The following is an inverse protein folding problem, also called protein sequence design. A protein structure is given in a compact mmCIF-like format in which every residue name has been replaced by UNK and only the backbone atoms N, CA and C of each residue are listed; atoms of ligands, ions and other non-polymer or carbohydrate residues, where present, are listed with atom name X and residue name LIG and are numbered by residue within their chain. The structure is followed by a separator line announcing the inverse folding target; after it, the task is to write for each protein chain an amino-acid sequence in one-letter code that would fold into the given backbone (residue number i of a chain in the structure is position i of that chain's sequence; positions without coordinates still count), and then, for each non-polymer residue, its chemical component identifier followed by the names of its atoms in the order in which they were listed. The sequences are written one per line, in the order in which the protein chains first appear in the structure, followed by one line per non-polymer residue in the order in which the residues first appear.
data_IF_189864456644
#
_entry.id   IF_189864456644
#
_cell.length_a   1.000
_cell.length_b   1.000
_cell.length_c   1.000
_cell.angle_alpha   90.00
_cell.angle_beta   90.00
_cell.angle_gamma   90.00
#
_symmetry.space_group_name_H-M   'P 1'
#
loop_
_entity.id
_entity.type
_entity.pdbx_description
1 polymer ?
#
# COMPACT_ATOMS: atom_id res chain seq x y z
N UNK A 1 12.14 8.14 20.70
CA UNK A 1 11.39 8.56 21.49
C UNK A 1 9.73 8.51 20.23
N UNK A 2 8.38 8.52 20.40
CA UNK A 2 7.54 8.98 19.60
C UNK A 2 6.98 10.11 19.12
N UNK A 3 6.10 10.82 18.25
CA UNK A 3 5.46 11.52 18.82
C UNK A 3 3.61 10.98 19.84
N UNK A 4 3.62 10.34 18.87
CA UNK A 4 2.38 9.32 20.40
C UNK A 4 2.75 9.19 21.04
N UNK A 5 4.09 9.10 22.01
CA UNK A 5 4.77 8.46 23.25
C UNK A 5 3.57 8.67 24.44
N UNK A 6 2.66 9.75 24.86
CA UNK A 6 1.66 9.97 25.41
C UNK A 6 0.28 9.32 25.43
N UNK A 7 0.15 8.26 24.32
CA UNK A 7 -1.16 7.97 24.14
C UNK A 7 -1.41 6.02 24.45
N UNK A 8 -2.73 5.97 24.63
CA UNK A 8 -2.38 4.35 24.48
C UNK A 8 -1.59 3.38 23.18
N UNK A 9 -1.66 4.11 22.27
CA UNK A 9 -1.43 3.47 20.49
C UNK A 9 0.27 3.79 20.58
N UNK A 10 0.59 4.23 21.79
CA UNK A 10 2.39 4.86 21.86
C UNK A 10 3.10 3.45 20.71
N UNK A 11 3.99 4.47 20.04
CA UNK A 11 5.36 3.06 19.31
C UNK A 11 6.10 2.74 20.38
N UNK A 12 6.50 3.64 21.11
CA UNK A 12 7.57 3.34 22.06
C UNK A 12 7.18 2.29 22.66
N UNK A 13 8.52 1.35 22.57
CA UNK A 13 8.31 -0.25 23.12
C UNK A 13 8.39 -1.67 22.54
N UNK A 14 7.69 -0.85 20.95
CA UNK A 14 7.24 -2.12 19.69
C UNK A 14 8.83 -1.98 19.00
N UNK A 15 8.83 -3.58 18.42
CA UNK A 15 9.81 -3.61 18.20
C UNK A 15 9.13 -4.13 16.44
N UNK A 16 10.13 -3.00 15.50
CA UNK A 16 9.91 -2.62 14.18
C UNK A 16 11.27 -3.04 13.22
N UNK A 17 11.99 -3.95 13.99
CA UNK A 17 13.10 -4.12 13.21
C UNK A 17 12.28 -5.03 12.01
N UNK A 18 11.90 -5.86 12.14
CA UNK A 18 11.14 -6.78 11.20
C UNK A 18 10.46 -6.05 9.58
N UNK A 19 10.15 -4.82 9.97
CA UNK A 19 9.95 -3.50 8.92
C UNK A 19 10.34 -3.71 7.97
N UNK A 20 10.16 -3.82 6.46
CA UNK A 20 11.14 -3.37 5.22
C UNK A 20 11.70 -1.78 5.30
N UNK A 21 10.57 -1.00 5.74
CA UNK A 21 11.56 0.54 6.03
C UNK A 21 12.40 0.35 6.31
N UNK A 22 12.76 -0.11 7.90
CA UNK A 22 14.16 0.04 9.08
C UNK A 22 15.09 -0.94 8.05
N UNK A 23 14.66 -2.36 7.51
CA UNK A 23 15.63 -2.66 6.70
C UNK A 23 16.42 -2.21 5.82
N UNK A 24 15.26 -1.92 4.99
CA UNK A 24 16.00 -0.88 3.94
C UNK A 24 16.97 0.57 4.24
N UNK A 25 16.72 0.79 5.53
CA UNK A 25 17.54 2.09 6.06
C UNK A 25 18.68 1.66 6.78
N UNK A 26 18.82 0.46 7.55
CA UNK A 26 19.77 -0.10 8.02
C UNK A 26 21.05 -0.30 6.41
N UNK A 27 20.24 -0.89 5.94
CA UNK A 27 21.06 -1.24 4.47
C UNK A 27 21.57 -0.24 3.64
N UNK A 28 20.59 0.68 3.33
CA UNK A 28 20.93 1.78 2.10
C UNK A 28 21.20 3.34 2.42
N UNK A 29 20.60 3.68 4.16
CA UNK A 29 20.23 4.90 4.74
C UNK A 29 19.12 5.21 4.76
N UNK A 30 18.69 5.00 3.80
CA UNK A 30 16.66 5.21 4.00
C UNK A 30 16.23 4.39 3.41
N UNK A 31 14.89 4.37 3.55
CA UNK A 31 13.84 3.11 3.53
C UNK A 31 12.31 3.73 3.32
N UNK A 32 11.29 3.38 2.41
CA UNK A 32 10.04 3.65 2.35
C UNK A 32 9.10 2.49 2.43
N UNK A 33 8.13 2.51 3.01
CA UNK A 33 7.00 1.28 3.05
C UNK A 33 5.25 1.81 2.90
N UNK A 34 4.56 1.38 2.38
CA UNK A 34 3.41 1.20 2.92
C UNK A 34 2.84 -0.01 3.77
N UNK A 35 2.37 0.09 5.14
CA UNK A 35 1.39 -0.43 5.81
C UNK A 35 0.48 -0.04 6.59
N UNK A 36 -0.40 -1.20 6.93
CA UNK A 36 -1.51 -0.42 7.81
C UNK A 36 -0.95 -1.04 9.38
N UNK A 37 -1.15 0.13 10.08
CA UNK A 37 -0.45 0.25 11.27
C UNK A 37 -0.68 -1.19 12.07
N UNK A 38 -0.29 -1.65 12.98
CA UNK A 38 -0.47 -2.74 13.67
C UNK A 38 -1.41 -2.45 14.79
N UNK A 39 -0.98 -1.19 15.51
CA UNK A 39 -1.38 -0.28 16.44
C UNK A 39 -2.51 0.43 16.48
N UNK A 40 -2.63 1.20 15.37
CA UNK A 40 -3.90 2.22 15.18
C UNK A 40 -4.64 1.21 14.01
N UNK A 41 -4.24 0.56 13.22
CA UNK A 41 -5.41 -0.38 12.11
C UNK A 41 -5.00 1.20 10.80
N UNK A 42 -4.68 2.24 11.41
CA UNK A 42 -5.01 3.36 9.80
C UNK A 42 -3.73 3.25 9.32
N UNK A 43 -3.64 3.06 7.77
CA UNK A 43 -2.77 2.85 6.55
C UNK A 43 -1.95 4.41 6.94
N UNK A 44 -0.85 3.90 6.32
CA UNK A 44 0.28 4.97 6.20
C UNK A 44 1.85 4.64 5.37
N UNK A 45 1.98 5.44 4.96
CA UNK A 45 3.00 5.26 4.49
C UNK A 45 4.54 5.82 5.11
N UNK A 46 5.44 5.12 5.17
CA UNK A 46 6.50 5.33 6.27
C UNK A 46 7.50 5.54 5.56
N UNK A 47 8.36 6.81 5.82
CA UNK A 47 9.49 7.32 5.08
C UNK A 47 10.44 7.18 6.19
N UNK A 48 11.50 6.67 6.42
CA UNK A 48 12.61 6.64 7.55
C UNK A 48 14.30 7.28 6.82
N UNK A 49 15.00 7.28 7.72
CA UNK A 49 16.71 7.68 7.60
C UNK A 49 17.02 7.32 8.91
N UNK A 50 18.32 6.78 8.08
CA UNK A 50 19.28 6.67 9.27
C UNK A 50 19.73 7.67 9.91
N UNK A 51 19.91 7.40 11.35
CA UNK A 51 20.61 7.97 12.08
C UNK A 51 22.12 7.26 12.40
N UNK A 52 23.22 8.42 12.07
CA UNK A 52 24.76 7.70 12.19
C UNK A 52 25.36 8.32 13.31
N UNK A 53 26.34 7.44 13.67
CA UNK A 53 27.35 8.34 14.81
C UNK A 53 28.51 9.09 13.76
N UNK A 54 29.19 9.71 14.90
CA UNK A 54 30.44 10.52 14.27
C UNK A 54 31.44 9.32 13.30
N UNK A 55 31.13 8.53 13.21
CA UNK A 55 31.83 7.17 12.75
C UNK A 55 30.96 6.52 11.93
N UNK A 56 30.16 7.36 11.11
CA UNK A 56 29.53 6.57 9.67
C UNK A 56 28.89 5.11 10.66
N UNK A 57 29.19 4.63 11.73
CA UNK A 57 28.13 3.31 12.29
C UNK A 57 26.49 3.90 12.52
N UNK A 58 26.04 2.95 12.26
CA UNK A 58 24.34 3.01 12.12
C UNK A 58 23.74 2.85 13.56
N UNK A 59 23.11 4.23 14.26
CA UNK A 59 22.42 4.09 15.54
C UNK A 59 21.13 3.83 15.59
N UNK A 60 20.47 3.61 14.64
CA UNK A 60 18.57 3.40 14.58
C UNK A 60 18.34 3.91 13.29
N UNK A 61 17.06 4.29 13.13
CA UNK A 61 16.23 5.02 12.38
C UNK A 61 15.35 5.81 12.45
N UNK A 62 15.33 7.30 11.70
CA UNK A 62 14.25 8.43 12.29
C UNK A 62 13.45 7.50 11.42
N UNK A 63 11.41 8.33 11.64
CA UNK A 63 10.95 7.41 10.86
C UNK A 63 9.40 8.62 10.79
N UNK A 64 9.05 8.89 9.45
CA UNK A 64 7.83 9.92 9.50
C UNK A 64 6.84 8.88 8.91
N UNK A 65 5.61 8.62 9.21
CA UNK A 65 4.46 8.26 9.08
C UNK A 65 3.44 9.17 8.41
N UNK A 66 3.52 9.05 6.99
CA UNK A 66 2.20 9.65 6.55
C UNK A 66 0.84 8.99 6.13
N UNK A 67 0.00 9.46 6.31
CA UNK A 67 -1.73 9.07 6.44
C UNK A 67 -2.00 9.55 4.90
N UNK A 68 -3.52 8.84 4.46
CA UNK A 68 -3.38 9.43 3.38
C UNK A 68 -5.16 9.69 2.98
N UNK A 69 -5.67 10.31 4.66
CA UNK A 69 -7.31 10.55 4.38
C UNK A 69 -7.49 11.49 3.41
N UNK A 70 -6.69 12.18 3.07
CA UNK A 70 -7.23 13.74 1.79
C UNK A 70 -7.86 13.45 0.80
N UNK A 71 -6.65 12.05 0.38
CA UNK A 71 -6.02 11.73 -1.18
C UNK A 71 -7.90 11.02 -2.04
N UNK A 72 -8.60 10.22 -0.62
CA UNK A 72 -9.69 9.34 -1.33
C UNK A 72 -10.91 10.64 -1.37
N UNK A 73 -10.57 11.80 -0.55
CA UNK A 73 -12.00 12.68 -0.16
C UNK A 73 -11.69 13.63 -0.97
N UNK A 74 -10.35 14.14 -2.07
CA UNK A 74 -10.37 14.50 -3.29
C UNK A 74 -10.51 13.76 -4.36
N UNK A 75 -10.82 12.74 -4.46
CA UNK A 75 -10.88 11.50 -5.62
C UNK A 75 -12.44 11.38 -5.51
N UNK A 76 -12.80 11.82 -4.62
CA UNK A 76 -14.59 11.40 -4.41
C UNK A 76 -15.27 11.87 -5.57
N UNK A 77 -15.15 13.03 -5.83
CA UNK A 77 -15.66 13.90 -6.42
C UNK A 77 -16.14 13.63 -8.37
N UNK A 78 -15.41 11.83 -8.51
CA UNK A 78 -15.70 11.71 -9.73
C UNK A 78 -16.67 10.23 -10.17
N UNK A 79 -16.94 10.23 -11.12
CA UNK A 79 -18.08 8.84 -11.35
C UNK A 79 -16.51 8.26 -11.85
N UNK A 80 -15.29 8.39 -12.05
CA UNK A 80 -14.92 7.13 -12.26
C UNK A 80 -14.40 6.79 -11.21
N UNK A 81 -14.34 5.50 -11.21
CA UNK A 81 -13.40 4.40 -10.01
C UNK A 81 -11.69 4.83 -10.05
N UNK A 82 -11.09 5.17 -8.93
CA UNK A 82 -9.43 5.42 -8.85
C UNK A 82 -9.17 4.29 -7.89
N UNK A 83 -7.97 3.64 -8.40
CA UNK A 83 -7.37 2.65 -7.45
C UNK A 83 -5.93 2.89 -6.84
N UNK A 84 -5.20 2.96 -6.15
CA UNK A 84 -3.58 2.39 -6.39
C UNK A 84 -3.55 1.07 -5.55
N UNK A 85 -2.51 0.04 -6.31
CA UNK A 85 -1.81 -0.96 -6.04
C UNK A 85 -0.63 -0.83 -5.35
N UNK A 86 -0.09 -1.89 -4.59
CA UNK A 86 0.86 -2.02 -4.54
C UNK A 86 2.03 -3.04 -5.88
N UNK A 87 2.99 -3.47 -5.13
CA UNK A 87 3.57 -4.48 -6.63
C UNK A 87 3.15 -5.47 -6.31
N UNK A 88 2.69 -6.09 -5.71
CA UNK A 88 1.70 -7.48 -5.44
C UNK A 88 0.31 -7.28 -6.67
N UNK A 89 -0.16 -5.99 -6.33
CA UNK A 89 -1.19 -5.82 -7.23
C UNK A 89 -2.15 -6.01 -6.08
N UNK A 90 -2.24 -5.59 -4.40
CA UNK A 90 -3.15 -5.22 -3.78
C UNK A 90 -3.67 -3.87 -3.71
N UNK A 91 -5.05 -4.06 -4.13
CA UNK A 91 -5.41 -2.28 -3.73
C UNK A 91 -5.13 -2.04 -2.11
N UNK A 92 -4.68 -1.16 -2.39
CA UNK A 92 -4.63 -0.01 -0.96
C UNK A 92 -5.07 1.37 -0.76
N UNK A 93 -5.10 1.76 -1.43
CA UNK A 93 -6.12 3.14 -1.92
C UNK A 93 -7.21 3.17 -3.08
N UNK A 94 -8.51 3.51 -2.39
CA UNK A 94 -9.61 3.34 -3.35
C UNK A 94 -10.74 4.52 -3.00
N UNK A 95 -11.21 5.64 -4.09
CA UNK A 95 -11.85 6.54 -3.48
C UNK A 95 -13.61 5.94 -3.47
N UNK A 96 -13.62 4.68 -3.69
CA UNK A 96 -14.94 3.90 -3.53
C UNK A 96 -14.97 2.82 -2.57
N UNK A 97 -16.29 2.83 -1.63
CA UNK A 97 -16.05 1.25 -0.53
C UNK A 97 -15.87 0.10 -1.26
N UNK A 98 -15.53 -0.76 -0.54
CA UNK A 98 -15.62 -2.14 -0.68
C UNK A 98 -14.19 -2.28 -1.72
N UNK A 99 -13.70 -1.22 -2.66
CA UNK A 99 -12.51 -1.71 -3.64
C UNK A 99 -11.13 -1.82 -2.83
N UNK A 100 -10.92 -1.18 -1.84
CA UNK A 100 -9.67 -1.64 -1.09
C UNK A 100 -9.56 -2.94 -0.19
N UNK A 101 -8.19 -3.25 -0.57
CA UNK A 101 -7.78 -4.39 0.05
C UNK A 101 -7.67 -5.82 -1.26
N UNK A 102 -8.47 -5.53 -2.36
CA UNK A 102 -8.57 -6.13 -3.70
C UNK A 102 -7.33 -6.69 -3.91
N UNK A 103 -7.32 -8.13 -4.16
CA UNK A 103 -5.94 -8.53 -5.22
C UNK A 103 -7.05 -8.58 -6.62
N UNK A 104 -5.61 -7.76 -7.21
CA UNK A 104 -6.02 -7.11 -8.88
C UNK A 104 -5.58 -8.55 -9.09
N UNK A 105 -4.52 -9.29 -9.11
CA UNK A 105 -4.21 -10.69 -9.68
C UNK A 105 -4.07 -11.53 -8.50
N UNK A 106 -4.14 -12.41 -9.21
CA UNK A 106 -3.41 -13.91 -7.78
C UNK A 106 -1.88 -13.65 -7.04
N UNK A 107 -2.03 -13.74 -5.98
CA UNK A 107 -0.67 -13.84 -5.27
C UNK A 107 0.06 -14.81 -5.44
N UNK A 108 1.21 -14.79 -5.23
CA UNK A 108 1.89 -16.09 -5.28
C UNK A 108 2.17 -16.59 -3.56
N UNK A 109 2.21 -18.17 -3.44
CA UNK A 109 2.68 -18.59 -1.87
C UNK A 109 3.90 -17.64 -1.40
N UNK A 110 4.74 -17.23 -2.06
CA UNK A 110 5.90 -16.92 -1.39
C UNK A 110 5.74 -15.26 -1.33
N UNK A 111 4.53 -14.28 -2.05
CA UNK A 111 4.32 -13.05 -1.87
C UNK A 111 3.11 -13.33 -0.41
N UNK A 112 2.59 -13.99 -0.07
CA UNK A 112 1.72 -14.41 0.60
C UNK A 112 2.42 -14.22 2.19
N UNK A 113 3.33 -15.07 2.23
CA UNK A 113 4.47 -15.97 3.06
C UNK A 113 5.02 -14.13 3.22
N UNK A 114 5.21 -13.37 2.17
CA UNK A 114 6.20 -12.29 2.63
C UNK A 114 5.38 -11.26 3.06
N UNK A 115 4.18 -10.93 2.63
CA UNK A 115 2.75 -10.11 3.25
C UNK A 115 2.48 -10.94 4.95
N UNK A 116 2.66 -11.73 5.10
CA UNK A 116 2.14 -12.18 6.64
C UNK A 116 3.70 -11.95 7.88
N UNK A 117 4.73 -12.08 7.06
CA UNK A 117 6.07 -11.28 7.56
C UNK A 117 6.15 -10.38 7.76
N UNK A 118 6.10 -9.21 7.08
CA UNK A 118 6.26 -8.25 6.84
C UNK A 118 4.96 -7.50 7.52
N UNK A 119 4.02 -8.16 8.09
CA UNK A 119 2.33 -7.36 8.76
C UNK A 119 2.10 -6.36 7.57
N UNK A 120 2.28 -6.12 6.26
CA UNK A 120 1.68 -4.92 5.41
C UNK A 120 0.49 -4.91 5.71
N UNK A 121 -0.89 -5.72 5.45
CA UNK A 121 -2.23 -5.73 5.44
C UNK A 121 -2.57 -6.32 7.00
N UNK A 122 -1.66 -6.35 8.07
CA UNK A 122 -1.98 -7.11 8.87
C UNK A 122 -3.75 -6.37 9.79
N UNK A 123 -4.32 -7.83 9.82
CA UNK A 123 -6.00 -7.35 10.48
C UNK A 123 -7.05 -6.94 9.39
N UNK A 124 -5.96 -6.86 8.55
CA UNK A 124 -6.88 -6.43 6.81
C UNK A 124 -7.78 -8.11 5.87
N UNK A 125 -8.86 -8.05 5.92
CA UNK A 125 -9.30 -9.44 4.83
C UNK A 125 -9.07 -8.88 3.40
N UNK A 126 -7.61 -9.40 2.55
CA UNK A 126 -7.70 -9.20 1.47
C UNK A 126 -8.29 -10.35 0.24
N UNK A 127 -9.26 -9.36 -0.36
CA UNK A 127 -10.21 -10.10 -0.83
C UNK A 127 -9.53 -9.92 -2.92
N UNK A 128 -9.84 -11.59 -2.98
CA UNK A 128 -9.98 -11.43 -5.02
C UNK A 128 -10.68 -10.00 -5.58
N UNK A 129 -10.00 -9.58 -6.56
CA UNK A 129 -10.99 -9.35 -7.74
C UNK A 129 -11.41 -10.05 -9.09
N UNK A 130 -12.54 -10.57 -9.18
CA UNK A 130 -12.70 -11.45 -10.47
C UNK A 130 -12.88 -10.43 -11.57
N UNK A 131 -11.99 -10.21 -12.35
CA UNK A 131 -11.68 -9.83 -13.60
C UNK A 131 -11.27 -10.70 -14.81
N UNK A 132 -12.29 -10.62 -15.44
CA UNK A 132 -12.11 -11.16 -17.26
C UNK A 132 -11.62 -9.82 -18.29
N UNK A 133 -10.36 -9.74 -18.98
CA UNK A 133 -10.04 -8.93 -20.06
C UNK A 133 -10.83 -9.80 -21.02
N UNK A 134 -11.56 -8.11 -21.42
CA UNK A 134 -12.86 -8.25 -22.65
C UNK A 134 -11.63 -8.51 -24.19
N UNK A 135 -10.96 -6.73 -23.91
CA UNK A 135 -10.23 -6.83 -25.20
C UNK A 135 -9.30 -6.00 -24.58
N UNK A 136 -8.11 -5.55 -25.12
CA UNK A 136 -6.96 -5.01 -25.03
C UNK A 136 -6.94 -4.04 -26.45
N UNK A 137 -6.15 -3.29 -25.76
CA UNK A 137 -6.10 -1.84 -26.59
C UNK A 137 -4.78 -1.05 -26.84
N UNK A 138 -3.93 -1.52 -25.77
CA UNK A 138 -2.50 -1.15 -25.25
C UNK A 138 -2.29 -1.95 -23.78
N UNK A 139 -0.88 -1.83 -23.99
CA UNK A 139 0.18 -2.34 -22.71
C UNK A 139 -0.83 -1.87 -20.94
N UNK A 140 -1.38 -0.89 -21.36
CA UNK A 140 -1.74 -0.09 -20.49
C UNK A 140 -3.20 0.12 -20.47
N UNK A 141 -4.03 -0.26 -20.72
CA UNK A 141 -5.23 -0.07 -21.51
C UNK A 141 -5.89 -1.14 -22.40
N UNK A 142 -7.05 -1.36 -21.32
CA UNK A 142 -8.07 -2.93 -21.59
C UNK A 142 -9.20 -2.63 -20.67
N UNK A 143 -10.12 -3.57 -21.97
CA UNK A 143 -11.61 -3.40 -21.35
C UNK A 143 -11.90 -4.92 -20.66
N UNK A 144 -12.25 -4.85 -19.34
CA UNK A 144 -12.28 -6.05 -18.71
C UNK A 144 -13.93 -5.84 -18.23
N UNK A 145 -14.29 -6.91 -17.92
CA UNK A 145 -15.37 -7.34 -17.11
C UNK A 145 -14.97 -7.62 -15.59
N UNK A 146 -15.67 -6.76 -14.57
CA UNK A 146 -15.26 -7.08 -13.11
C UNK A 146 -16.19 -7.30 -12.28
N UNK A 147 -16.23 -7.98 -11.69
CA UNK A 147 -17.15 -8.43 -10.56
C UNK A 147 -16.71 -7.49 -9.09
N UNK A 148 -17.56 -6.48 -9.72
CA UNK A 148 -17.10 -5.35 -8.08
C UNK A 148 -18.44 -5.53 -7.23
N UNK A 149 -17.73 -4.59 -5.70
CA UNK A 149 -18.90 -4.18 -5.01
C UNK A 149 -20.07 -4.10 -5.04
N UNK A 150 -20.17 -3.03 -6.14
CA UNK A 150 -21.49 -2.72 -6.64
C UNK A 150 -22.36 -3.89 -7.48
N UNK A 151 -21.52 -5.21 -7.93
CA UNK A 151 -21.76 -6.12 -9.32
C UNK A 151 -20.87 -5.98 -10.39
N UNK A 152 -21.47 -6.91 -11.45
CA UNK A 152 -20.74 -7.04 -12.54
C UNK A 152 -20.69 -5.79 -13.01
N UNK A 153 -19.57 -5.27 -13.79
CA UNK A 153 -19.89 -4.17 -15.15
C UNK A 153 -18.29 -4.13 -15.80
N UNK A 154 -18.58 -3.69 -16.83
CA UNK A 154 -17.45 -3.95 -18.03
C UNK A 154 -17.10 -2.49 -17.50
N UNK A 155 -15.30 -2.48 -17.64
CA UNK A 155 -14.72 -1.28 -17.86
C UNK A 155 -13.50 -1.01 -18.55
N UNK A 156 -14.06 0.45 -19.28
CA UNK A 156 -12.22 0.68 -19.70
C UNK A 156 -11.11 0.70 -18.20
N UNK A 157 -10.48 -0.32 -18.64
CA UNK A 157 -9.50 0.08 -17.30
C UNK A 157 -7.70 0.16 -17.82
N UNK A 158 -7.85 1.47 -17.41
CA UNK A 158 -5.81 2.37 -17.80
C UNK A 158 -5.28 1.87 -16.18
N UNK A 159 -3.69 1.82 -16.86
CA UNK A 159 -2.72 1.84 -16.10
C UNK A 159 -1.26 2.67 -16.17
N UNK A 160 -1.27 3.32 -14.75
CA UNK A 160 -0.07 4.15 -14.98
C UNK A 160 0.88 3.61 -13.54
N UNK A 161 2.04 2.94 -13.91
CA UNK A 161 3.34 2.83 -13.02
C UNK A 161 3.85 3.95 -12.29
N UNK A 162 3.82 4.15 -11.25
CA UNK A 162 4.45 4.86 -10.07
C UNK A 162 5.80 3.89 -10.04
N UNK A 163 6.73 4.28 -10.89
CA UNK A 163 8.19 3.22 -10.51
C UNK A 163 8.91 3.45 -9.34
N UNK A 164 9.43 4.98 -8.75
CA UNK A 164 9.66 5.05 -7.21
C UNK A 164 9.03 4.54 -6.25
N UNK A 165 7.99 4.54 -6.09
CA UNK A 165 6.84 3.07 -5.38
C UNK A 165 6.65 2.17 -5.34
N UNK A 166 7.01 1.50 -6.67
CA UNK A 166 6.40 -0.08 -7.07
C UNK A 166 5.11 0.26 -7.12
N UNK A 167 4.57 1.04 -7.12
CA UNK A 167 2.63 1.66 -7.27
C UNK A 167 2.52 1.44 -8.65
N UNK A 168 0.96 1.08 -8.77
CA UNK A 168 0.33 1.32 -9.97
C UNK A 168 -1.17 1.96 -9.92
N UNK A 169 -1.41 3.60 -10.05
CA UNK A 169 -2.50 3.92 -10.19
C UNK A 169 -3.39 3.30 -11.31
N UNK A 170 -5.13 2.96 -10.89
CA UNK A 170 -5.83 2.33 -12.26
C UNK A 170 -6.68 3.30 -11.96
N UNK A 171 -7.71 3.61 -13.10
CA UNK A 171 -8.61 4.50 -13.53
C UNK A 171 -9.87 3.39 -14.50
N UNK A 172 -10.65 3.38 -13.76
CA UNK A 172 -11.57 2.38 -14.30
C UNK A 172 -13.07 3.38 -14.58
N UNK A 173 -13.24 3.15 -16.12
CA UNK A 173 -14.73 3.92 -16.44
C UNK A 173 -15.67 3.17 -17.31
#
# INVERSE_FOLDING_TARGET
GASNWRTPNSYVGHNYAFRPYFLQTRAKGTGRFYAVGVTTGIPGYFLSSAVLNDTGGFMGAMVVKLEFPSLEQEWDQGEDLLLVSDEKGIVFIANQPGWRYRELLPISVEDRATLLRTRQYDKQVLSPLRSRVIDSFSANSHLSRVDGPDGTTDYLWQSLPLVDENWTLHLLR
#
